data_IF_164935304491
#
_entry.id   IF_164935304491
#
_cell.length_a   1.000
_cell.length_b   1.000
_cell.length_c   1.000
_cell.angle_alpha   90.00
_cell.angle_beta   90.00
_cell.angle_gamma   90.00
#
_symmetry.space_group_name_H-M   'P 1'
#
loop_
_entity.id
_entity.type
_entity.pdbx_description
1 polymer ?
#
# COMPACT_ATOMS: atom_id res chain seq x y z
N UNK A 1 8.71 2.55 20.81
CA UNK A 1 9.12 3.51 20.06
C UNK A 1 9.03 3.34 18.62
N UNK A 2 8.14 4.06 18.22
CA UNK A 2 7.30 3.80 16.65
C UNK A 2 7.87 4.93 16.53
N UNK A 3 8.67 4.86 14.88
CA UNK A 3 8.80 5.85 13.60
C UNK A 3 7.99 6.79 12.94
N UNK A 4 7.91 7.34 12.53
CA UNK A 4 6.60 7.77 11.77
C UNK A 4 7.03 8.62 10.38
N UNK A 5 6.58 7.92 9.08
CA UNK A 5 6.76 8.88 7.63
C UNK A 5 5.24 9.09 6.98
N UNK A 6 4.63 10.37 7.28
CA UNK A 6 3.43 10.80 6.63
C UNK A 6 3.28 11.98 5.56
N UNK A 7 2.26 12.41 5.14
CA UNK A 7 2.44 13.85 4.28
C UNK A 7 1.55 14.54 5.25
N UNK A 8 2.01 15.73 5.45
CA UNK A 8 2.16 17.14 5.84
C UNK A 8 0.84 18.03 5.16
N UNK A 9 -0.18 17.23 6.60
CA UNK A 9 -1.38 18.28 6.51
C UNK A 9 -1.57 19.52 6.29
N UNK A 10 -2.53 19.26 4.74
CA UNK A 10 -2.84 20.44 4.29
C UNK A 10 -2.86 21.72 4.46
N UNK A 11 -3.50 21.62 6.18
CA UNK A 11 -3.98 23.24 7.06
C UNK A 11 -2.83 23.76 7.80
N UNK A 12 -1.27 22.76 7.52
CA UNK A 12 -0.21 23.10 8.59
C UNK A 12 0.16 24.13 6.79
N UNK A 13 0.73 25.59 7.10
CA UNK A 13 1.04 26.03 6.24
C UNK A 13 1.90 26.60 6.92
N UNK A 14 2.79 25.68 7.55
CA UNK A 14 4.74 26.01 7.74
C UNK A 14 5.15 26.16 6.38
N UNK A 15 5.88 27.34 6.35
CA UNK A 15 6.95 27.44 5.41
C UNK A 15 8.38 27.44 5.47
N UNK A 16 9.29 27.16 4.55
CA UNK A 16 10.52 26.43 4.28
C UNK A 16 11.43 27.36 5.50
N UNK A 17 10.98 28.72 5.81
CA UNK A 17 11.65 29.79 6.57
C UNK A 17 11.88 29.28 7.77
N UNK A 18 10.50 28.61 8.51
CA UNK A 18 10.48 28.19 9.91
C UNK A 18 11.09 26.76 10.16
N UNK A 19 12.82 26.91 10.71
CA UNK A 19 12.77 25.15 11.04
C UNK A 19 14.56 25.42 10.68
N UNK A 20 15.38 24.74 11.17
CA UNK A 20 16.67 24.30 11.03
C UNK A 20 16.65 23.57 9.75
N UNK A 21 17.48 24.16 8.69
CA UNK A 21 17.88 23.34 7.84
C UNK A 21 18.84 22.57 7.65
N UNK A 22 18.60 21.48 7.15
CA UNK A 22 19.50 20.58 7.65
C UNK A 22 19.80 19.96 6.22
N UNK A 23 19.08 20.02 4.94
CA UNK A 23 19.73 19.83 3.69
C UNK A 23 19.12 20.46 2.40
N UNK A 24 19.21 20.13 1.19
CA UNK A 24 18.49 20.92 0.47
C UNK A 24 16.94 21.07 0.42
N UNK A 25 16.60 19.97 0.68
CA UNK A 25 14.95 19.40 0.40
C UNK A 25 14.53 19.54 1.33
N UNK A 26 15.00 19.58 3.11
CA UNK A 26 14.78 19.09 3.91
C UNK A 26 14.90 20.39 5.58
N UNK A 27 14.58 19.99 6.44
CA UNK A 27 14.52 20.63 7.60
C UNK A 27 14.53 20.37 8.58
N UNK A 28 14.33 20.58 10.07
CA UNK A 28 13.85 20.47 11.28
C UNK A 28 12.87 21.58 12.00
N UNK A 29 11.88 21.08 12.21
CA UNK A 29 10.70 21.41 12.47
C UNK A 29 10.50 20.80 14.00
N UNK A 30 10.14 22.29 14.90
CA UNK A 30 9.72 21.69 16.45
C UNK A 30 8.07 21.88 16.35
N UNK A 31 7.27 20.95 16.14
CA UNK A 31 5.55 20.65 16.36
C UNK A 31 5.57 20.93 18.32
N UNK A 32 4.39 22.18 18.69
CA UNK A 32 4.12 22.03 19.94
C UNK A 32 2.63 21.52 19.88
N UNK A 33 2.42 20.60 21.15
CA UNK A 33 1.25 19.97 21.17
C UNK A 33 0.50 21.22 21.45
N UNK A 34 -0.69 20.88 21.01
CA UNK A 34 -1.75 21.64 20.90
C UNK A 34 -2.19 22.43 22.24
N UNK A 35 -3.25 23.17 22.55
CA UNK A 35 -3.66 23.97 23.68
C UNK A 35 -4.88 22.90 24.64
N UNK A 36 -5.87 22.30 23.02
CA UNK A 36 -6.88 22.09 22.84
C UNK A 36 -6.41 19.98 22.88
N UNK A 37 -6.91 19.17 23.90
CA UNK A 37 -7.76 17.94 23.56
C UNK A 37 -8.65 17.69 22.24
N UNK A 38 -7.69 16.98 21.41
CA UNK A 38 -8.42 16.30 20.15
C UNK A 38 -9.54 15.46 20.06
N UNK A 39 -10.29 15.67 19.67
CA UNK A 39 -11.99 15.33 20.24
C UNK A 39 -11.95 13.61 20.11
N UNK A 40 -10.89 13.24 19.67
CA UNK A 40 -10.49 11.38 19.29
C UNK A 40 -9.65 10.87 20.19
N UNK A 41 -8.83 11.59 21.27
CA UNK A 41 -7.52 11.48 21.49
C UNK A 41 -8.34 11.21 23.28
N UNK A 42 -7.73 10.26 24.55
CA UNK A 42 -8.27 10.59 25.60
C UNK A 42 -7.53 11.49 26.07
N UNK A 43 -8.17 12.05 27.29
CA UNK A 43 -7.45 12.89 28.22
C UNK A 43 -5.79 12.62 28.62
N UNK A 44 -6.20 11.40 29.31
CA UNK A 44 -5.20 10.58 30.07
C UNK A 44 -3.98 11.08 29.33
N UNK A 45 -3.98 10.25 27.79
CA UNK A 45 -3.13 10.47 26.63
C UNK A 45 -2.56 11.39 25.91
N UNK A 46 -3.63 12.33 25.85
CA UNK A 46 -2.96 14.15 25.53
C UNK A 46 -2.10 14.42 26.57
N UNK A 47 -2.19 14.27 28.09
CA UNK A 47 -1.51 14.92 29.05
C UNK A 47 -0.36 14.07 28.92
N UNK A 48 0.10 13.01 28.58
CA UNK A 48 0.92 12.28 28.73
C UNK A 48 2.13 12.96 27.86
N UNK A 49 1.45 13.26 26.50
CA UNK A 49 2.11 13.85 25.16
C UNK A 49 3.21 14.33 25.58
N UNK A 50 4.46 14.59 24.79
CA UNK A 50 5.34 15.56 25.23
C UNK A 50 4.63 17.05 24.63
N UNK A 51 5.52 17.93 25.56
CA UNK A 51 5.07 19.21 25.19
C UNK A 51 5.29 19.79 23.97
N UNK A 52 6.16 19.04 23.04
CA UNK A 52 6.96 19.62 21.87
C UNK A 52 7.68 18.00 21.04
N UNK A 53 7.26 17.94 20.03
CA UNK A 53 8.03 17.01 19.26
C UNK A 53 8.71 17.96 18.08
N UNK A 54 10.24 17.36 17.88
CA UNK A 54 10.83 17.62 16.53
C UNK A 54 11.07 16.72 15.95
N UNK A 55 10.61 16.96 14.55
CA UNK A 55 10.00 16.62 13.35
C UNK A 55 11.23 16.46 12.04
N UNK A 56 11.49 15.73 11.02
CA UNK A 56 11.68 16.34 9.98
C UNK A 56 10.90 16.45 8.87
N UNK A 57 11.56 17.86 7.98
CA UNK A 57 10.23 18.13 7.20
C UNK A 57 11.41 17.91 5.88
N UNK A 58 10.22 17.20 4.75
CA UNK A 58 11.29 16.88 3.52
C UNK A 58 10.33 17.32 2.37
N UNK A 59 10.70 18.07 1.49
CA UNK A 59 10.20 18.54 0.04
C UNK A 59 10.22 18.22 -0.89
N UNK A 60 9.53 17.32 -1.88
CA UNK A 60 9.96 16.83 -2.97
C UNK A 60 8.92 16.94 -3.99
N UNK A 61 9.31 17.44 -5.47
CA UNK A 61 8.39 17.22 -6.68
C UNK A 61 8.69 15.85 -7.34
N UNK A 62 6.74 14.88 -7.36
CA UNK A 62 7.06 14.10 -8.15
C UNK A 62 6.74 14.99 -9.47
N UNK A 63 7.51 14.50 -10.82
CA UNK A 63 7.87 15.12 -11.80
C UNK A 63 7.48 13.58 -12.70
N UNK A 64 6.43 13.04 -13.02
CA UNK A 64 5.77 11.96 -13.86
C UNK A 64 5.42 12.30 -15.05
N UNK A 65 5.94 12.00 -16.19
CA UNK A 65 5.30 12.08 -17.73
C UNK A 65 3.88 11.59 -17.34
N UNK A 66 2.85 12.53 -17.84
CA UNK A 66 1.58 12.30 -17.68
C UNK A 66 0.90 12.15 -16.62
N UNK A 67 1.51 12.55 -15.90
CA UNK A 67 0.88 12.78 -14.14
C UNK A 67 1.21 14.69 -13.78
N UNK A 68 -0.08 15.08 -13.37
CA UNK A 68 0.13 16.23 -12.55
C UNK A 68 1.50 16.70 -11.86
N UNK A 69 2.39 17.11 -12.06
CA UNK A 69 3.50 17.61 -11.15
C UNK A 69 2.93 18.22 -9.55
N UNK A 70 3.02 17.14 -8.69
CA UNK A 70 2.74 17.24 -7.19
C UNK A 70 4.11 17.64 -6.56
N UNK A 71 3.44 18.85 -5.45
CA UNK A 71 4.57 19.23 -4.50
C UNK A 71 3.61 18.36 -3.62
N UNK A 72 4.80 17.69 -2.98
CA UNK A 72 4.62 16.58 -1.73
C UNK A 72 5.42 17.29 -0.46
N UNK A 73 5.17 17.69 0.41
CA UNK A 73 5.81 17.71 2.31
C UNK A 73 5.42 16.13 2.98
N UNK A 74 6.53 15.71 3.54
CA UNK A 74 6.42 14.93 4.08
C UNK A 74 6.88 15.04 5.32
N UNK A 75 6.40 14.26 6.59
CA UNK A 75 7.24 14.69 8.26
C UNK A 75 7.40 13.24 8.77
N UNK A 76 8.32 13.25 9.24
CA UNK A 76 8.74 12.14 9.52
C UNK A 76 9.37 12.11 11.02
N UNK A 77 9.78 11.17 12.16
CA UNK A 77 10.44 11.33 12.67
C UNK A 77 12.30 10.87 12.53
N UNK A 78 12.73 10.34 12.22
CA UNK A 78 13.91 10.04 11.32
C UNK A 78 14.30 11.45 11.65
N UNK A 79 15.07 11.76 12.50
CA UNK A 79 15.92 13.33 12.29
C UNK A 79 17.37 13.30 11.62
N UNK A 80 18.19 11.92 11.86
CA UNK A 80 19.59 11.65 11.29
C UNK A 80 19.23 11.70 9.76
N UNK A 81 19.89 12.98 8.67
CA UNK A 81 20.21 12.66 7.67
C UNK A 81 20.91 11.32 7.14
N UNK A 82 22.26 11.10 7.83
CA UNK A 82 23.28 9.98 7.17
C UNK A 82 22.68 8.85 7.46
N UNK A 83 21.89 8.65 8.39
CA UNK A 83 21.50 7.64 9.03
C UNK A 83 20.01 7.37 7.41
N UNK A 84 19.56 8.10 7.67
CA UNK A 84 18.04 8.22 6.96
C UNK A 84 18.08 8.85 5.97
N UNK A 85 18.50 8.82 4.67
CA UNK A 85 18.89 9.71 3.77
C UNK A 85 17.28 10.22 2.63
N UNK A 86 17.38 11.00 2.28
CA UNK A 86 15.88 12.43 2.12
C UNK A 86 15.03 10.75 0.65
N UNK A 87 15.77 10.42 0.04
CA UNK A 87 15.80 9.39 -0.92
C UNK A 87 14.92 8.11 -0.63
N UNK A 88 15.36 7.59 0.54
CA UNK A 88 14.86 6.84 1.11
C UNK A 88 13.80 6.84 1.74
N UNK A 89 13.18 8.02 2.65
CA UNK A 89 12.14 8.25 2.72
C UNK A 89 11.00 8.86 2.28
N UNK A 90 11.05 9.39 1.36
CA UNK A 90 10.39 9.32 -0.29
C UNK A 90 10.22 8.16 -1.33
N UNK A 91 11.06 6.82 -1.28
CA UNK A 91 10.38 6.07 -1.11
C UNK A 91 9.79 4.61 -0.52
N UNK A 92 10.24 4.95 1.07
CA UNK A 92 9.38 4.24 1.84
C UNK A 92 8.18 4.94 1.80
N UNK A 93 7.61 6.40 1.45
CA UNK A 93 6.70 6.62 1.71
C UNK A 93 5.50 6.62 0.16
N UNK A 94 6.51 5.98 -0.89
CA UNK A 94 6.17 5.30 -2.10
C UNK A 94 5.33 4.17 -2.09
N UNK A 95 5.82 3.46 -0.77
CA UNK A 95 5.09 1.85 -0.46
C UNK A 95 4.21 2.32 -0.16
N UNK A 96 3.70 3.34 0.72
CA UNK A 96 2.48 3.32 1.07
C UNK A 96 0.72 3.15 0.39
N UNK A 97 1.59 3.48 -1.39
CA UNK A 97 0.51 3.06 -2.00
C UNK A 97 0.55 1.60 -2.54
N UNK A 98 1.34 0.57 -1.91
CA UNK A 98 1.41 -1.04 -2.02
C UNK A 98 -0.20 -1.41 -1.29
N UNK A 99 -0.62 -0.65 -0.06
CA UNK A 99 -1.28 -0.91 0.44
C UNK A 99 -3.25 -1.17 0.31
N UNK A 100 -3.12 0.11 -0.86
CA UNK A 100 -4.57 0.58 -1.43
C UNK A 100 -4.23 -0.47 -2.55
N UNK A 101 -3.25 -1.56 -3.56
CA UNK A 101 -3.41 -2.53 -4.10
C UNK A 101 -3.90 -3.30 -3.18
N UNK A 102 -3.17 -3.74 -2.16
CA UNK A 102 -3.78 -4.64 -1.35
C UNK A 102 -5.22 -4.61 -0.94
N UNK A 103 -5.69 -3.53 -0.61
CA UNK A 103 -7.04 -3.22 -0.22
C UNK A 103 -7.84 -4.00 -1.54
N UNK A 104 -7.40 -3.12 -3.19
CA UNK A 104 -8.10 -3.85 -4.08
C UNK A 104 -7.75 -5.21 -4.53
N UNK A 105 -6.98 -6.14 -3.95
CA UNK A 105 -6.84 -7.19 -4.13
C UNK A 105 -7.53 -8.23 -3.44
N UNK A 106 -8.04 -7.91 -2.27
CA UNK A 106 -9.14 -8.08 -1.57
C UNK A 106 -10.71 -8.34 -2.02
N UNK A 107 -11.16 -6.66 -2.69
CA UNK A 107 -12.47 -6.63 -2.96
C UNK A 107 -12.28 -7.00 -4.13
N UNK A 108 -11.53 -7.08 -4.77
CA UNK A 108 -11.77 -7.38 -6.48
C UNK A 108 -11.18 -8.72 -6.89
N UNK A 109 -9.69 -9.04 -6.34
CA UNK A 109 -9.44 -10.92 -6.44
C UNK A 109 -10.07 -11.73 -6.06
N UNK A 110 -10.17 -11.31 -4.40
CA UNK A 110 -11.15 -11.95 -3.66
C UNK A 110 -12.68 -11.54 -3.85
N UNK A 111 -13.35 -11.24 -4.60
CA UNK A 111 -14.85 -10.78 -5.04
C UNK A 111 -15.30 -10.51 -3.43
N UNK A 112 -14.50 -9.55 -2.57
CA UNK A 112 -15.55 -9.54 -1.33
C UNK A 112 -15.77 -8.27 -1.60
N UNK A 113 -15.95 -7.34 -2.86
CA UNK A 113 -16.84 -5.85 -3.09
C UNK A 113 -18.29 -6.55 -2.74
N UNK A 114 -19.52 -7.78 -2.70
CA UNK A 114 -20.14 -7.85 -2.73
C UNK A 114 -20.58 -9.34 -1.74
N UNK A 115 -20.86 -8.62 0.05
CA UNK A 115 -21.23 -9.84 0.54
C UNK A 115 -22.54 -10.59 0.72
N UNK A 116 -22.75 -11.69 1.00
CA UNK A 116 -24.01 -12.55 1.07
C UNK A 116 -24.61 -12.86 1.97
N UNK A 117 -23.97 -12.24 3.55
CA UNK A 117 -24.84 -12.52 4.41
C UNK A 117 -25.56 -11.17 4.86
N UNK A 118 -26.84 -11.59 5.77
CA UNK A 118 -27.50 -10.44 5.68
C UNK A 118 -27.35 -9.70 6.65
N UNK A 119 -26.93 -10.15 7.97
CA UNK A 119 -26.86 -10.11 9.26
C UNK A 119 -25.40 -9.35 9.86
N UNK A 120 -25.80 -7.71 10.60
CA UNK A 120 -24.53 -7.37 10.79
C UNK A 120 -23.34 -8.52 11.73
N UNK A 121 -24.10 -9.17 12.56
CA UNK A 121 -22.74 -10.42 13.03
C UNK A 121 -22.59 -10.88 11.70
N UNK A 122 -23.27 -11.89 10.63
CA UNK A 122 -22.75 -12.51 10.36
C UNK A 122 -21.53 -12.18 9.00
N UNK A 123 -22.08 -10.71 8.64
CA UNK A 123 -21.46 -9.76 7.92
C UNK A 123 -20.12 -9.31 8.21
N UNK A 124 -19.81 -9.31 9.21
CA UNK A 124 -18.54 -9.32 9.79
C UNK A 124 -17.53 -10.77 9.82
N UNK A 125 -18.22 -11.89 10.35
CA UNK A 125 -17.57 -13.22 10.13
C UNK A 125 -17.40 -13.14 8.36
N UNK A 126 -18.10 -13.17 7.26
CA UNK A 126 -17.58 -13.75 6.38
C UNK A 126 -16.69 -12.01 5.82
N UNK A 127 -16.36 -11.17 6.37
CA UNK A 127 -15.50 -10.47 6.25
C UNK A 127 -14.12 -10.94 7.11
N UNK A 128 -13.84 -11.38 8.31
CA UNK A 128 -13.40 -12.25 9.29
C UNK A 128 -12.57 -13.29 8.02
N UNK A 129 -13.03 -14.12 7.00
CA UNK A 129 -13.21 -15.73 6.63
C UNK A 129 -12.19 -14.76 5.23
N UNK A 130 -12.60 -13.81 4.51
CA UNK A 130 -11.85 -12.91 3.60
C UNK A 130 -10.60 -12.61 4.08
N UNK A 131 -10.65 -11.96 4.78
CA UNK A 131 -9.04 -11.48 5.71
C UNK A 131 -8.05 -12.60 5.62
N UNK A 132 -8.94 -14.05 6.39
CA UNK A 132 -7.84 -15.01 6.65
C UNK A 132 -7.66 -15.64 5.03
N UNK A 133 -8.51 -15.97 3.98
CA UNK A 133 -8.12 -16.49 3.28
C UNK A 133 -7.09 -15.59 2.48
N UNK A 134 -7.20 -13.92 2.44
CA UNK A 134 -6.24 -13.51 1.97
C UNK A 134 -4.59 -13.13 3.05
N UNK A 135 -4.43 -13.65 3.90
CA UNK A 135 -3.33 -13.91 5.14
C UNK A 135 -2.84 -15.35 4.75
N UNK A 136 -3.82 -16.01 4.28
CA UNK A 136 -2.96 -17.49 3.57
C UNK A 136 -2.32 -17.23 2.31
N UNK A 137 -3.37 -16.95 1.44
CA UNK A 137 -2.13 -16.24 0.69
C UNK A 137 -0.97 -15.94 0.43
N UNK A 138 -1.31 -14.78 1.36
CA UNK A 138 -0.23 -13.41 1.62
C UNK A 138 1.09 -14.86 2.11
N UNK A 139 1.02 -15.52 3.16
CA UNK A 139 2.10 -16.61 4.06
C UNK A 139 2.38 -17.52 2.98
N UNK A 140 1.49 -18.19 2.35
CA UNK A 140 2.05 -18.67 1.15
C UNK A 140 3.25 -18.22 0.16
N UNK A 141 2.85 -16.85 -0.58
CA UNK A 141 3.55 -15.80 -1.44
C UNK A 141 4.49 -15.53 -0.34
N UNK A 142 4.88 -15.15 0.58
CA UNK A 142 6.02 -15.15 1.31
C UNK A 142 6.75 -16.31 1.76
N UNK A 143 6.66 -17.50 1.79
CA UNK A 143 7.05 -18.69 2.46
C UNK A 143 7.71 -19.03 0.70
N UNK A 144 6.62 -18.80 -0.57
CA UNK A 144 7.80 -18.87 -1.88
C UNK A 144 8.25 -17.90 -2.35
N UNK A 145 8.72 -16.78 -1.75
CA UNK A 145 9.15 -15.73 -2.26
C UNK A 145 10.74 -16.06 -1.55
N UNK A 146 10.46 -16.67 -0.18
CA UNK A 146 12.02 -16.39 0.71
C UNK A 146 12.56 -17.89 0.19
N UNK A 147 11.92 -18.75 0.16
CA UNK A 147 12.44 -20.00 -0.07
C UNK A 147 13.15 -20.11 -1.98
N UNK A 148 12.72 -19.41 -2.75
CA UNK A 148 13.42 -18.95 -3.98
C UNK A 148 13.66 -17.71 -4.19
N UNK A 149 13.85 -16.85 -3.54
CA UNK A 149 14.62 -15.70 -3.93
C UNK A 149 13.52 -14.57 -4.41
N UNK A 150 12.39 -14.76 -4.45
CA UNK A 150 11.70 -13.87 -5.25
C UNK A 150 10.81 -12.93 -4.16
N UNK A 151 10.82 -11.66 -4.48
CA UNK A 151 10.57 -10.62 -3.49
C UNK A 151 9.20 -10.94 -3.38
N UNK A 152 8.53 -11.13 -2.27
CA UNK A 152 6.89 -11.90 -2.00
C UNK A 152 6.21 -10.91 -2.10
N UNK A 153 6.33 -9.26 -2.13
CA UNK A 153 5.35 -8.36 -2.75
C UNK A 153 5.30 -8.07 -4.45
N UNK A 154 5.78 -8.95 -5.00
CA UNK A 154 6.35 -9.15 -6.36
C UNK A 154 5.06 -10.17 -7.08
N UNK A 155 5.21 -10.93 -6.29
CA UNK A 155 4.02 -12.74 -6.78
C UNK A 155 2.89 -12.24 -6.61
N UNK A 156 1.85 -13.03 -7.86
CA UNK A 156 0.46 -13.02 -8.07
C UNK A 156 -0.19 -13.31 -7.08
N UNK A 157 -1.32 -12.72 -6.44
CA UNK A 157 -2.05 -13.01 -5.25
C UNK A 157 -2.87 -14.30 -5.93
N UNK A 158 -3.55 -13.72 -7.13
CA UNK A 158 -4.76 -14.15 -8.21
C UNK A 158 -3.79 -15.30 -8.54
N UNK A 159 -2.55 -15.78 -8.99
CA UNK A 159 -1.87 -16.81 -9.35
C UNK A 159 -1.66 -18.34 -8.39
N UNK A 160 -1.38 -17.36 -7.12
CA UNK A 160 -1.32 -18.00 -5.86
C UNK A 160 -2.95 -18.82 -5.71
N UNK A 161 -3.54 -17.81 -5.64
CA UNK A 161 -5.08 -18.96 -5.37
C UNK A 161 -5.46 -19.64 -6.13
N UNK A 162 -5.11 -19.51 -8.05
CA UNK A 162 -5.36 -20.58 -8.23
C UNK A 162 -4.80 -21.82 -8.48
N UNK A 163 -3.11 -21.95 -8.24
CA UNK A 163 -2.24 -22.86 -7.84
C UNK A 163 -2.58 -23.20 -6.30
N UNK A 164 -2.82 -22.91 -5.32
CA UNK A 164 -3.23 -23.46 -4.35
C UNK A 164 -4.76 -24.01 -4.36
N UNK A 165 -5.53 -23.70 -5.15
CA UNK A 165 -7.04 -24.41 -5.79
C UNK A 165 -6.81 -26.07 -6.28
N UNK A 166 -5.85 -25.41 -7.30
CA UNK A 166 -5.47 -27.14 -7.69
C UNK A 166 -4.66 -28.32 -6.82
N UNK A 167 -3.83 -27.51 -6.04
CA UNK A 167 -2.95 -28.66 -5.59
C UNK A 167 -3.61 -28.90 -4.41
N UNK A 168 -5.16 -28.40 -3.79
CA UNK A 168 -5.87 -28.89 -2.29
C UNK A 168 -6.11 -30.16 -2.60
N UNK A 169 -7.19 -31.09 -3.47
CA UNK A 169 -7.28 -31.82 -3.96
C UNK A 169 -5.85 -33.04 -3.31
N UNK A 170 -4.98 -32.72 -4.10
CA UNK A 170 -3.64 -33.79 -3.94
C UNK A 170 -2.90 -33.71 -1.98
N UNK A 171 -2.96 -32.42 -1.65
CA UNK A 171 -2.79 -32.22 -0.77
C UNK A 171 -3.72 -32.87 0.17
N UNK A 172 -4.97 -33.11 0.36
CA UNK A 172 -5.73 -33.69 1.25
C UNK A 172 -5.57 -34.98 0.87
N UNK A 173 -5.59 -35.85 -0.33
CA UNK A 173 -4.84 -37.42 -0.35
C UNK A 173 -3.96 -38.23 -0.12
N UNK A 174 -2.89 -37.08 0.35
CA UNK A 174 -1.67 -37.41 0.48
C UNK A 174 -1.32 -37.99 1.92
N UNK A 175 0.08 -38.62 2.40
CA UNK A 175 0.31 -38.89 3.54
C UNK A 175 1.34 -37.60 3.91
N UNK A 176 1.95 -38.03 5.28
CA UNK A 176 2.50 -36.63 5.45
C UNK A 176 4.47 -36.35 4.84
N UNK A 177 4.76 -37.45 4.56
CA UNK A 177 6.15 -37.37 3.49
C UNK A 177 5.73 -36.76 2.11
N UNK A 178 5.11 -37.33 1.53
CA UNK A 178 4.27 -36.77 -0.10
C UNK A 178 3.86 -35.62 0.15
N UNK A 179 3.27 -34.99 1.38
CA UNK A 179 2.61 -33.85 1.20
C UNK A 179 3.88 -32.90 1.26
N UNK A 180 4.71 -32.72 1.98
CA UNK A 180 5.99 -31.98 1.88
C UNK A 180 6.54 -31.53 0.72
N UNK A 181 6.39 -32.50 -0.30
CA UNK A 181 6.71 -32.65 -1.41
C UNK A 181 6.29 -31.72 -2.58
N UNK A 182 4.69 -32.37 -2.11
CA UNK A 182 3.79 -31.10 -2.51
C UNK A 182 3.74 -29.99 -2.53
N UNK A 183 3.46 -29.69 -1.27
CA UNK A 183 3.87 -28.07 -0.86
C UNK A 183 5.28 -27.57 -1.20
N UNK A 184 6.52 -27.69 -1.28
CA UNK A 184 7.60 -27.60 -1.76
C UNK A 184 7.34 -27.18 -3.47
N UNK A 185 6.56 -28.26 -3.88
CA UNK A 185 6.64 -27.61 -5.47
C UNK A 185 4.95 -26.91 -5.73
N UNK A 186 4.21 -26.67 -4.95
CA UNK A 186 3.53 -25.26 -4.92
C UNK A 186 3.81 -24.31 -4.61
N UNK A 187 4.93 -24.01 -3.96
CA UNK A 187 5.93 -22.37 -3.45
C UNK A 187 6.45 -22.94 -4.50
N UNK A 188 7.25 -23.72 -5.15
CA UNK A 188 8.20 -23.68 -6.37
C UNK A 188 7.37 -22.69 -7.58
N UNK A 189 5.89 -23.37 -7.58
CA UNK A 189 5.26 -23.09 -8.83
C UNK A 189 4.69 -21.40 -8.69
N UNK A 190 4.38 -20.86 -7.23
CA UNK A 190 4.02 -19.66 -7.18
C UNK A 190 5.14 -18.84 -7.33
N UNK A 191 6.44 -19.28 -7.11
CA UNK A 191 7.65 -18.53 -6.75
C UNK A 191 8.06 -17.89 -8.12
N UNK A 192 7.15 -18.60 -9.07
CA UNK A 192 7.63 -18.12 -10.95
C UNK A 192 6.09 -17.45 -11.26
N UNK A 193 5.14 -16.87 -9.96
CA UNK A 193 4.17 -16.31 -10.63
C UNK A 193 4.42 -14.84 -10.69
N UNK A 194 5.54 -13.94 -11.14
CA UNK A 194 5.49 -12.42 -10.41
C UNK A 194 4.72 -11.42 -11.77
N UNK A 195 4.32 -10.60 -10.80
CA UNK A 195 3.94 -9.47 -11.75
C UNK A 195 4.51 -9.19 -12.23
N UNK A 196 4.39 -8.51 -13.75
CA UNK A 196 5.14 -8.03 -14.62
C UNK A 196 4.99 -6.23 -14.34
N UNK A 197 6.78 -5.91 -14.21
CA UNK A 197 6.89 -4.07 -13.83
C UNK A 197 6.32 -3.98 -15.07
N UNK A 198 6.02 -2.60 -14.86
CA UNK A 198 4.87 -1.34 -15.87
C UNK A 198 5.02 -0.22 -15.42
N UNK A 199 6.40 0.27 -15.24
CA UNK A 199 6.59 1.85 -14.83
C UNK A 199 5.42 3.13 -15.46
N UNK A 200 5.39 4.15 -15.11
CA UNK A 200 4.31 4.92 -15.75
C UNK A 200 3.22 4.40 -16.52
N UNK A 201 2.51 3.56 -16.15
CA UNK A 201 1.16 3.24 -16.93
C UNK A 201 0.17 4.25 -16.67
N UNK A 202 -0.19 5.32 -17.58
CA UNK A 202 -1.55 5.64 -17.07
C UNK A 202 -2.51 5.40 -18.15
N UNK A 203 -3.82 4.96 -17.68
CA UNK A 203 -4.90 4.99 -17.89
C UNK A 203 -5.93 5.87 -17.94
N UNK A 204 -6.93 6.13 -19.01
CA UNK A 204 -7.81 6.89 -19.03
C UNK A 204 -8.88 6.63 -18.22
N UNK A 205 -9.40 7.62 -17.01
CA UNK A 205 -10.28 7.27 -15.96
C UNK A 205 -11.85 7.09 -16.44
N UNK A 206 -12.05 6.28 -17.31
CA UNK A 206 -13.20 6.24 -17.84
C UNK A 206 -13.91 4.41 -17.66
N UNK A 207 -15.16 4.75 -17.98
CA UNK A 207 -15.94 3.16 -17.71
C UNK A 207 -16.39 2.16 -18.95
N UNK A 208 -16.47 1.28 -19.46
CA UNK A 208 -17.27 0.34 -20.03
C UNK A 208 -18.58 0.57 -19.75
N UNK A 209 -18.66 0.21 -18.43
CA UNK A 209 -20.36 -0.22 -17.83
C UNK A 209 -20.82 0.84 -16.94
N UNK A 210 -21.68 1.26 -16.55
CA UNK A 210 -22.53 1.80 -15.78
C UNK A 210 -23.07 0.51 -14.37
N UNK A 211 -23.17 1.15 -13.22
CA UNK A 211 -23.71 2.15 -12.79
C UNK A 211 -22.29 2.63 -11.78
N UNK A 212 -21.52 3.71 -11.85
CA UNK A 212 -20.59 4.11 -11.03
C UNK A 212 -20.61 5.39 -11.46
N UNK A 213 -19.33 6.48 -10.27
CA UNK A 213 -18.87 8.17 -10.92
C UNK A 213 -17.60 8.03 -11.52
N UNK A 214 -17.90 7.99 -12.70
CA UNK A 214 -16.71 8.08 -13.79
C UNK A 214 -17.00 8.38 -15.39
N UNK A 215 -16.83 8.93 -16.10
CA UNK A 215 -17.37 9.35 -17.47
C UNK A 215 -16.90 7.73 -18.49
N UNK A 216 -18.20 7.86 -19.23
CA UNK A 216 -17.79 6.30 -19.97
C UNK A 216 -16.87 6.82 -21.55
N UNK A 217 -16.29 5.21 -21.87
CA UNK A 217 -15.19 4.96 -22.64
C UNK A 217 -15.78 5.53 -24.33
N UNK A 218 -15.78 6.79 -24.46
CA UNK A 218 -16.56 7.08 -25.88
C UNK A 218 -15.53 6.94 -26.97
N UNK A 219 -13.95 6.97 -27.06
CA UNK A 219 -13.20 6.87 -27.56
C UNK A 219 -12.51 5.79 -27.38
N UNK A 220 -11.79 4.57 -28.50
CA UNK A 220 -10.58 3.34 -28.03
C UNK A 220 -9.74 3.88 -27.20
N UNK A 221 -9.24 2.97 -26.20
CA UNK A 221 -8.61 2.96 -24.91
C UNK A 221 -6.88 3.79 -25.37
N UNK A 222 -6.26 3.08 -26.73
CA UNK A 222 -4.99 3.84 -27.46
C UNK A 222 -5.31 5.44 -27.79
N UNK A 223 -6.20 5.99 -28.20
CA UNK A 223 -6.91 7.32 -28.61
C UNK A 223 -6.68 7.94 -26.79
N UNK A 224 -7.43 7.75 -26.08
CA UNK A 224 -7.13 8.42 -24.95
C UNK A 224 -6.18 8.14 -24.30
N UNK A 225 -5.55 7.41 -24.17
CA UNK A 225 -3.47 7.24 -23.95
C UNK A 225 -2.84 8.21 -24.44
N UNK A 226 -2.86 8.80 -25.37
CA UNK A 226 -2.07 9.96 -26.44
C UNK A 226 -2.64 11.07 -25.62
N UNK A 227 -3.98 11.29 -25.48
CA UNK A 227 -4.45 12.34 -24.74
C UNK A 227 -3.59 12.79 -23.74
N UNK A 228 -3.62 11.49 -22.83
CA UNK A 228 -2.81 12.10 -21.48
C UNK A 228 -1.68 12.28 -21.37
N UNK A 229 -0.81 11.64 -22.20
CA UNK A 229 0.32 11.97 -22.43
C UNK A 229 0.74 13.21 -23.69
N UNK A 230 0.22 14.00 -23.74
CA UNK A 230 0.32 15.32 -24.17
C UNK A 230 -0.83 16.35 -23.37
N UNK A 231 -1.03 16.29 -22.34
CA UNK A 231 -1.72 17.00 -21.59
C UNK A 231 -0.86 17.04 -20.02
#
# INVERSE_FOLDING_TARGET
>A
NCDAVFRKHQARKTSMRKGKIVGDCNKLVTWYKPTNCPKGLNKDEFLALPPSITVREIYYCIVIPGFRTERVSLITTLLDEVTYSTLDIVGLYGQRWDVELDLRLLLTTLDMDVLRCKTPSMVRKEIYIYLLAYNLLRSLMWSAGITYGTPPLRLSLQGTRHHLNNFIPELLATSSTKRQRIYHTLLKVIAHKVVPSRPGRSEPRVRKRRPKAYPLMTKPRHELRKQLQTA
#
